data_IF_572683037406
#
_entry.id   IF_572683037406
#
_cell.length_a   1.000
_cell.length_b   1.000
_cell.length_c   1.000
_cell.angle_alpha   90.00
_cell.angle_beta   90.00
_cell.angle_gamma   90.00
#
_symmetry.space_group_name_H-M   'P 1'
#
loop_
_entity.id
_entity.type
_entity.pdbx_description
1 polymer ?
#
# COMPACT_ATOMS: atom_id res chain seq x y z
N UNK A 1 -24.95 -1.75 3.41
CA UNK A 1 -24.04 -2.31 4.39
C UNK A 1 -23.02 -0.97 3.83
N UNK A 2 -22.43 -0.51 5.41
CA UNK A 2 -21.19 -0.25 5.54
C UNK A 2 -19.78 -0.51 4.15
N UNK A 3 -19.73 0.47 2.99
CA UNK A 3 -18.60 0.26 2.03
C UNK A 3 -17.13 0.79 2.09
N UNK A 4 -16.55 0.98 3.55
CA UNK A 4 -15.27 1.51 3.54
C UNK A 4 -14.32 0.80 2.27
N UNK A 5 -14.64 -0.07 2.20
CA UNK A 5 -13.45 -0.88 1.29
C UNK A 5 -13.41 -1.04 -0.14
N UNK A 6 -14.73 -0.46 -0.51
CA UNK A 6 -14.75 -0.12 -2.18
C UNK A 6 -14.07 1.42 -2.12
N UNK A 7 -14.00 1.94 -1.15
CA UNK A 7 -14.06 3.62 -1.32
C UNK A 7 -12.30 3.62 -1.07
N UNK A 8 -11.28 2.89 -0.51
CA UNK A 8 -9.99 2.20 -0.19
C UNK A 8 -9.13 1.70 -0.96
N UNK A 9 -9.82 0.22 -1.68
CA UNK A 9 -9.46 -1.00 -2.42
C UNK A 9 -10.19 -0.59 -3.94
N UNK A 10 -10.66 0.22 -3.86
CA UNK A 10 -11.50 0.56 -5.10
C UNK A 10 -12.07 -0.60 -6.25
N UNK A 11 -11.22 -0.33 -7.39
CA UNK A 11 -11.04 -2.23 -8.33
C UNK A 11 -10.99 -3.28 -7.23
N UNK A 12 -9.74 -3.16 -6.61
CA UNK A 12 -9.63 -4.85 -5.93
C UNK A 12 -10.60 -5.13 -5.34
N UNK A 13 -11.80 -4.15 -4.91
CA UNK A 13 -12.87 -4.73 -4.02
C UNK A 13 -13.75 -5.50 -5.10
N UNK A 14 -13.64 -4.44 -6.56
CA UNK A 14 -14.85 -5.41 -7.35
C UNK A 14 -14.08 -6.40 -7.67
N UNK A 15 -12.67 -6.70 -7.87
CA UNK A 15 -12.51 -7.97 -7.98
C UNK A 15 -12.51 -9.75 -6.99
N UNK A 16 -12.69 -8.39 -5.81
CA UNK A 16 -13.34 -9.29 -4.37
C UNK A 16 -14.51 -10.08 -4.90
N UNK A 17 -14.99 -9.18 -4.96
CA UNK A 17 -16.70 -9.14 -4.80
C UNK A 17 -17.08 -10.30 -6.04
N UNK A 18 -16.41 -10.01 -6.83
CA UNK A 18 -16.21 -10.97 -8.49
C UNK A 18 -16.03 -12.24 -8.54
N UNK A 19 -14.90 -12.66 -7.23
CA UNK A 19 -14.14 -13.57 -7.04
C UNK A 19 -14.90 -14.71 -6.47
N UNK A 20 -15.60 -14.07 -5.15
CA UNK A 20 -16.06 -14.52 -3.68
C UNK A 20 -17.14 -14.13 -3.97
N UNK A 21 -18.37 -13.50 -4.87
CA UNK A 21 -19.75 -12.89 -4.43
C UNK A 21 -19.78 -11.83 -3.31
N UNK A 22 -20.88 -11.14 -3.67
CA UNK A 22 -20.70 -9.60 -3.27
C UNK A 22 -20.75 -10.11 -0.76
N UNK A 23 -21.26 -10.96 -0.67
CA UNK A 23 -21.44 -10.84 0.92
C UNK A 23 -20.21 -11.17 1.34
N UNK A 24 -19.05 -12.35 0.58
CA UNK A 24 -18.21 -12.66 0.94
C UNK A 24 -16.68 -11.64 0.54
N UNK A 25 -16.82 -11.05 -0.48
CA UNK A 25 -15.95 -9.76 -1.02
C UNK A 25 -16.21 -8.75 0.10
N UNK A 26 -17.33 -8.69 0.42
CA UNK A 26 -17.47 -7.29 1.50
C UNK A 26 -16.95 -7.74 3.08
N UNK A 27 -16.63 -8.86 3.15
CA UNK A 27 -16.01 -9.38 4.13
C UNK A 27 -14.86 -9.04 4.45
N UNK A 28 -13.97 -9.92 2.69
CA UNK A 28 -12.72 -10.05 2.92
C UNK A 28 -12.13 -8.88 2.64
N UNK A 29 -12.82 -7.61 2.04
CA UNK A 29 -12.36 -6.49 1.94
C UNK A 29 -12.01 -5.76 3.26
N UNK A 30 -13.05 -5.68 4.25
CA UNK A 30 -12.87 -5.27 5.76
C UNK A 30 -12.08 -5.69 6.27
N UNK A 31 -11.60 -7.30 6.46
CA UNK A 31 -10.90 -7.72 7.19
C UNK A 31 -9.53 -7.44 6.75
N UNK A 32 -9.15 -6.88 5.20
CA UNK A 32 -8.27 -6.67 4.38
C UNK A 32 -7.97 -5.17 5.64
N UNK A 33 -8.90 -4.38 5.39
CA UNK A 33 -8.17 -2.97 5.97
C UNK A 33 -8.13 -2.99 7.23
N UNK A 34 -8.89 -3.61 8.23
CA UNK A 34 -8.56 -4.30 9.42
C UNK A 34 -7.34 -4.10 9.76
N UNK A 35 -6.75 -5.35 8.79
CA UNK A 35 -5.54 -6.11 8.77
C UNK A 35 -4.70 -5.36 8.65
N UNK A 36 -4.37 -4.30 7.91
CA UNK A 36 -3.90 -3.57 7.53
C UNK A 36 -3.89 -1.89 8.52
N UNK A 37 -5.22 -1.63 9.21
CA UNK A 37 -4.69 -1.16 10.45
C UNK A 37 -4.03 -1.57 11.08
N UNK A 38 -3.82 -2.69 12.22
CA UNK A 38 -3.66 -3.46 13.04
C UNK A 38 -2.16 -3.64 12.79
N UNK A 39 -1.42 -3.64 11.44
CA UNK A 39 -0.29 -4.03 10.85
C UNK A 39 0.50 -2.99 11.17
N UNK A 40 -0.20 -1.54 10.84
CA UNK A 40 0.52 -0.53 10.89
C UNK A 40 0.52 -0.13 12.18
N UNK A 41 -0.12 0.13 13.12
CA UNK A 41 -0.50 0.04 14.53
C UNK A 41 0.52 -0.93 15.45
N UNK A 42 0.93 -1.98 14.95
CA UNK A 42 2.05 -3.11 15.69
C UNK A 42 3.54 -2.33 15.37
N UNK A 43 3.30 -1.62 14.16
CA UNK A 43 5.14 -1.58 13.64
C UNK A 43 5.05 -0.21 13.92
N UNK A 44 4.24 0.87 14.74
CA UNK A 44 4.36 1.85 15.15
C UNK A 44 4.70 1.63 16.85
N UNK A 45 3.77 0.66 17.28
CA UNK A 45 3.78 0.38 18.72
C UNK A 45 5.22 -0.30 19.19
N UNK A 46 5.65 -1.07 17.83
CA UNK A 46 7.17 -2.06 18.25
C UNK A 46 8.05 -1.55 17.25
N UNK A 47 7.94 -0.16 17.07
CA UNK A 47 9.14 0.92 16.14
C UNK A 47 10.22 0.72 16.54
N UNK A 48 10.48 0.95 17.86
CA UNK A 48 11.85 0.43 18.51
C UNK A 48 12.27 -0.93 18.68
N UNK A 49 11.60 -1.56 18.76
CA UNK A 49 12.01 -2.74 19.03
C UNK A 49 12.38 -3.24 17.16
N UNK A 50 11.04 -3.25 16.01
CA UNK A 50 11.90 -3.32 14.79
C UNK A 50 13.38 -1.97 14.31
N UNK A 51 13.68 -1.42 15.18
CA UNK A 51 15.09 -0.41 14.87
C UNK A 51 16.12 -1.26 15.08
N UNK A 52 15.79 -1.65 16.75
CA UNK A 52 16.83 -2.29 17.31
C UNK A 52 16.86 -4.07 17.20
N UNK A 53 16.19 -4.79 16.10
CA UNK A 53 16.30 -6.01 15.67
C UNK A 53 16.47 -6.08 14.56
N UNK A 54 15.54 -5.85 13.20
CA UNK A 54 15.77 -5.96 12.16
C UNK A 54 17.12 -6.03 11.72
N UNK A 55 18.28 -5.32 11.74
CA UNK A 55 19.25 -4.77 11.59
C UNK A 55 19.49 -4.23 10.38
N UNK A 56 18.52 -3.17 10.13
CA UNK A 56 18.19 -1.91 9.31
C UNK A 56 18.35 -0.68 10.02
N UNK A 57 19.03 -0.01 9.87
CA UNK A 57 18.96 1.62 10.19
C UNK A 57 17.65 1.94 10.16
N UNK A 58 17.60 2.83 11.24
CA UNK A 58 16.33 3.95 11.25
C UNK A 58 16.32 4.75 9.59
N UNK A 59 16.80 5.15 9.26
CA UNK A 59 16.88 6.00 8.38
C UNK A 59 16.78 4.90 7.59
N UNK A 60 17.06 3.88 6.78
CA UNK A 60 16.50 2.64 5.74
C UNK A 60 15.09 2.28 5.94
N UNK A 61 14.82 2.01 7.32
CA UNK A 61 13.13 1.61 7.32
C UNK A 61 12.59 3.22 6.78
N UNK A 62 12.78 4.50 7.35
CA UNK A 62 12.30 5.60 6.76
C UNK A 62 12.08 5.31 5.49
N UNK A 63 13.23 5.37 4.92
CA UNK A 63 13.38 5.50 3.61
C UNK A 63 12.58 4.53 2.52
N UNK A 64 12.59 3.02 2.96
CA UNK A 64 11.82 2.28 2.60
C UNK A 64 10.26 1.98 2.89
N UNK A 65 10.00 2.81 4.04
CA UNK A 65 8.40 3.24 4.56
C UNK A 65 7.94 4.57 3.38
N UNK A 66 8.73 5.47 2.94
CA UNK A 66 8.50 6.43 2.04
C UNK A 66 8.37 6.18 0.88
N UNK A 67 9.09 5.05 0.46
CA UNK A 67 8.77 4.63 -1.08
C UNK A 67 7.85 3.77 -1.27
N UNK A 68 7.60 2.53 -0.06
CA UNK A 68 6.10 2.19 -0.17
C UNK A 68 4.38 3.51 -0.33
N UNK A 69 4.92 3.94 0.66
CA UNK A 69 4.15 4.96 0.07
C UNK A 69 3.96 5.84 -0.58
N UNK A 70 4.99 6.31 -1.71
CA UNK A 70 4.88 6.77 -2.53
C UNK A 70 4.67 5.81 -3.75
N UNK A 71 5.23 4.73 -3.65
CA UNK A 71 4.40 3.55 -4.94
C UNK A 71 2.75 3.24 -4.02
N UNK A 72 2.38 3.23 -3.52
CA UNK A 72 0.87 3.20 -3.37
C UNK A 72 -0.20 4.78 -3.72
N UNK A 73 0.87 5.60 -3.56
CA UNK A 73 -0.16 6.68 -4.31
C UNK A 73 0.35 6.82 -5.32
N UNK A 74 1.17 6.73 -6.08
CA UNK A 74 1.00 6.39 -7.63
C UNK A 74 0.48 5.55 -8.39
N UNK A 75 0.23 4.24 -7.63
CA UNK A 75 -0.76 3.26 -7.64
C UNK A 75 -2.30 3.71 -7.85
N UNK A 76 -2.47 4.41 -7.10
CA UNK A 76 -3.59 5.18 -6.64
C UNK A 76 -3.94 6.01 -7.79
N UNK A 77 -3.01 6.46 -8.18
CA UNK A 77 -3.63 7.59 -9.71
C UNK A 77 -3.64 7.09 -10.79
N UNK A 78 -3.04 5.79 -10.70
CA UNK A 78 -2.66 5.20 -11.95
C UNK A 78 -3.90 4.28 -12.43
N UNK A 79 -4.86 3.65 -10.88
CA UNK A 79 -5.78 2.72 -11.30
C UNK A 79 -7.01 3.85 -11.02
N UNK A 80 -7.20 4.50 -10.23
CA UNK A 80 -8.53 5.39 -10.00
C UNK A 80 -8.63 6.81 -11.30
N UNK A 81 -7.21 7.24 -11.48
CA UNK A 81 -7.51 8.29 -12.71
C UNK A 81 -7.27 7.96 -13.95
N UNK A 82 -6.15 7.15 -13.89
CA UNK A 82 -5.97 6.51 -15.59
C UNK A 82 -6.82 5.03 -15.79
N UNK A 83 -7.28 4.38 -14.16
CA UNK A 83 -8.08 3.64 -15.37
C UNK A 83 -6.92 2.31 -15.96
N UNK A 84 -6.01 2.12 -15.34
CA UNK A 84 -5.10 1.23 -15.69
C UNK A 84 -4.72 -0.04 -15.38
N UNK A 85 -5.00 -1.53 -15.99
CA UNK A 85 -5.08 -2.95 -15.24
C UNK A 85 -3.60 -2.33 -13.45
N UNK A 86 -4.20 -3.30 -12.76
CA UNK A 86 -3.65 -3.20 -11.82
C UNK A 86 -2.14 -4.03 -11.31
N UNK A 87 -2.08 -5.24 -12.31
CA UNK A 87 -0.58 -6.02 -11.97
C UNK A 87 0.67 -4.43 -13.33
N UNK A 88 0.07 -3.88 -14.08
CA UNK A 88 1.02 -2.76 -15.08
C UNK A 88 1.06 -1.52 -14.29
N UNK A 89 0.42 -0.73 -13.57
CA UNK A 89 -0.18 -0.28 -12.91
C UNK A 89 0.83 0.09 -11.26
N UNK A 90 0.88 -1.19 -10.60
CA UNK A 90 1.88 -1.73 -9.85
C UNK A 90 3.39 -1.80 -10.19
N UNK A 91 3.55 -2.33 -11.38
CA UNK A 91 4.98 -1.94 -11.43
C UNK A 91 5.87 -1.26 -12.36
N UNK A 92 5.21 -0.35 -12.62
CA UNK A 92 5.10 1.01 -12.89
C UNK A 92 5.44 2.15 -11.37
N UNK A 93 4.31 2.10 -10.62
CA UNK A 93 3.94 2.84 -9.94
C UNK A 93 5.45 2.98 -8.75
N UNK A 94 5.99 1.64 -8.52
CA UNK A 94 7.01 1.02 -7.95
C UNK A 94 8.19 1.62 -8.49
N UNK A 95 8.58 0.99 -10.03
CA UNK A 95 9.80 1.70 -10.53
C UNK A 95 9.88 3.32 -10.68
N UNK A 96 8.47 4.00 -10.65
CA UNK A 96 8.65 5.10 -10.67
C UNK A 96 9.02 6.33 -9.09
N UNK A 97 8.24 5.03 -8.31
CA UNK A 97 8.80 5.58 -6.87
C UNK A 97 10.21 5.69 -6.78
N UNK A 98 10.81 4.24 -6.81
CA UNK A 98 12.04 3.71 -7.03
C UNK A 98 12.94 5.09 -8.32
N UNK A 99 12.56 5.38 -8.75
CA UNK A 99 13.54 6.43 -10.10
C UNK A 99 13.16 7.83 -9.20
N UNK A 100 12.47 8.36 -8.50
CA UNK A 100 12.15 9.62 -7.73
C UNK A 100 13.03 9.61 -6.46
N UNK A 101 12.71 8.49 -5.26
CA UNK A 101 13.72 8.42 -4.79
C UNK A 101 15.49 8.59 -5.68
N UNK A 102 15.49 8.16 -6.35
CA UNK A 102 17.11 7.96 -6.77
C UNK A 102 17.73 9.60 -7.05
N UNK A 103 16.29 10.27 -7.85
CA UNK A 103 16.66 11.68 -7.81
C UNK A 103 16.75 12.56 -7.05
N UNK A 104 15.77 12.36 -5.67
CA UNK A 104 15.76 12.84 -4.19
C UNK A 104 17.82 12.80 -3.99
N UNK A 105 17.96 11.46 -3.59
CA UNK A 105 19.22 11.30 -3.01
C UNK A 105 20.62 11.31 -4.11
N UNK A 106 20.54 12.40 -5.26
CA UNK A 106 21.31 12.81 -6.05
C UNK A 106 21.80 14.22 -5.79
N UNK A 107 20.24 14.80 -5.14
CA UNK A 107 20.40 16.23 -5.57
C UNK A 107 20.63 16.34 -3.60
N UNK A 108 20.94 15.90 -2.97
CA UNK A 108 21.72 15.56 -1.46
C UNK A 108 22.88 15.71 -1.35
#
# INVERSE_FOLDING_TARGET
MVDLASSVLGGFQDSLDGAFGASVGWVAGHLILVGAVALVTLAIRNRDHIVNQSGFSRDTLVDVAATGAATLFLFAIFTNTFGWPLAPALALALVSAMSLRWHVLIVE
#
